data_IF_194081606558
#
_entry.id   IF_194081606558
#
_cell.length_a   1.000
_cell.length_b   1.000
_cell.length_c   1.000
_cell.angle_alpha   90.00
_cell.angle_beta   90.00
_cell.angle_gamma   90.00
#
_symmetry.space_group_name_H-M   'P 1'
#
loop_
_entity.id
_entity.type
_entity.pdbx_description
1 polymer ?
#
# COMPACT_ATOMS: atom_id res chain seq x y z
N UNK A 1 21.22 23.19 0.08
CA UNK A 1 21.74 22.68 -1.28
C UNK A 1 20.86 21.01 -1.52
N UNK A 2 20.14 21.14 -2.14
CA UNK A 2 19.14 20.29 -3.26
C UNK A 2 19.19 19.06 -2.04
N UNK A 3 17.66 18.81 -1.88
CA UNK A 3 16.59 18.54 -3.23
C UNK A 3 15.67 19.39 -2.83
N UNK A 4 15.18 20.10 -3.68
CA UNK A 4 13.74 20.34 -4.07
C UNK A 4 13.24 19.43 -4.27
N UNK A 5 11.99 18.50 -3.96
CA UNK A 5 11.06 18.33 -4.70
C UNK A 5 9.33 18.70 -4.25
N UNK A 6 9.17 19.79 -4.75
CA UNK A 6 7.64 20.47 -4.55
C UNK A 6 7.12 18.90 -4.85
N UNK A 7 5.62 19.55 -4.35
CA UNK A 7 4.24 19.00 -4.13
C UNK A 7 3.31 17.92 -4.38
N UNK A 8 2.97 16.88 -2.92
CA UNK A 8 1.37 16.83 -3.85
C UNK A 8 1.08 15.91 -2.38
N UNK A 9 0.07 15.73 -2.07
CA UNK A 9 -0.40 14.68 -1.09
C UNK A 9 -0.67 13.77 -2.00
N UNK A 10 0.16 12.65 -2.63
CA UNK A 10 0.16 12.30 -4.01
C UNK A 10 -0.47 10.84 -3.98
N UNK A 11 -1.56 10.77 -4.97
CA UNK A 11 -2.40 9.97 -5.74
C UNK A 11 -1.48 9.21 -5.88
N UNK A 12 0.33 8.41 -6.57
CA UNK A 12 0.68 7.75 -6.58
C UNK A 12 1.48 7.01 -5.28
N UNK A 13 0.82 7.23 -4.24
CA UNK A 13 1.48 6.24 -2.79
C UNK A 13 -0.07 5.66 -2.72
N UNK A 14 -1.26 6.08 -2.94
CA UNK A 14 -2.28 5.26 -2.93
C UNK A 14 -2.10 3.82 -4.20
N UNK A 15 -1.71 4.34 -5.17
CA UNK A 15 -1.93 3.42 -6.61
C UNK A 15 -0.73 2.29 -6.06
N UNK A 16 0.34 3.33 -5.52
CA UNK A 16 1.62 1.79 -4.99
C UNK A 16 1.07 0.66 -4.13
N UNK A 17 0.00 1.40 -3.24
CA UNK A 17 -0.50 -0.05 -2.15
C UNK A 17 -1.59 -1.24 -3.46
N UNK A 18 -1.94 -0.59 -4.12
CA UNK A 18 -3.49 -0.87 -4.76
C UNK A 18 -2.31 -2.11 -5.49
N UNK A 19 -1.10 -1.27 -6.17
CA UNK A 19 -0.47 -2.24 -7.25
C UNK A 19 0.42 -3.03 -6.51
N UNK A 20 0.88 -2.91 -5.28
CA UNK A 20 1.69 -4.22 -4.59
C UNK A 20 0.56 -5.23 -4.10
N UNK A 21 -0.65 -4.48 -3.48
CA UNK A 21 -1.78 -5.64 -3.63
C UNK A 21 -2.10 -6.64 -4.58
N UNK A 22 -2.71 -5.75 -5.54
CA UNK A 22 -2.58 -6.59 -6.57
C UNK A 22 -1.40 -7.78 -6.97
N UNK A 23 -0.09 -7.03 -7.03
CA UNK A 23 0.61 -8.05 -7.60
C UNK A 23 0.99 -9.58 -6.37
N UNK A 24 0.50 -9.34 -5.27
CA UNK A 24 0.79 -9.90 -4.33
C UNK A 24 -0.59 -10.88 -4.54
N UNK A 25 -1.67 -10.63 -4.89
CA UNK A 25 -2.36 -11.38 -5.18
C UNK A 25 -2.17 -12.42 -6.37
N UNK A 26 -1.65 -12.19 -7.90
CA UNK A 26 -1.31 -12.15 -8.64
C UNK A 26 -0.88 -13.77 -8.53
N UNK A 27 0.07 -13.08 -7.63
CA UNK A 27 1.39 -14.14 -7.16
C UNK A 27 0.77 -15.34 -6.50
N UNK A 28 -0.16 -15.21 -5.62
CA UNK A 28 -0.72 -16.17 -4.89
C UNK A 28 -1.42 -16.82 -5.92
N UNK A 29 -2.20 -16.87 -6.75
CA UNK A 29 -2.72 -17.17 -7.78
C UNK A 29 -2.04 -18.15 -8.87
N UNK A 30 -0.94 -17.26 -9.41
CA UNK A 30 -0.11 -18.46 -10.71
C UNK A 30 1.04 -19.01 -10.18
N UNK A 31 1.68 -18.79 -8.81
CA UNK A 31 2.76 -19.78 -8.06
C UNK A 31 2.13 -20.52 -7.79
N UNK A 32 2.84 -22.15 -7.70
CA UNK A 32 2.11 -23.08 -6.64
C UNK A 32 3.31 -23.17 -5.38
N UNK A 33 1.91 -22.67 -4.75
CA UNK A 33 3.38 -22.89 -3.13
C UNK A 33 2.10 -23.41 -2.28
N UNK A 34 3.03 -23.27 -1.15
CA UNK A 34 2.77 -23.91 0.00
C UNK A 34 0.97 -23.78 0.56
N UNK A 35 0.00 -24.03 1.26
CA UNK A 35 -1.77 -23.23 0.99
C UNK A 35 -1.57 -22.31 2.15
N UNK A 36 -0.92 -22.71 2.91
CA UNK A 36 -0.83 -21.67 3.79
C UNK A 36 -0.13 -20.33 3.57
N UNK A 37 0.91 -20.36 2.92
CA UNK A 37 1.83 -19.93 2.62
C UNK A 37 0.59 -18.55 1.26
N UNK A 38 -0.06 -19.15 0.79
CA UNK A 38 -1.24 -18.80 -0.21
C UNK A 38 -2.38 -18.02 0.40
N UNK A 39 -2.45 -18.25 1.35
CA UNK A 39 -3.72 -17.96 2.49
C UNK A 39 -3.48 -16.35 2.92
N UNK A 40 -1.78 -16.47 3.58
CA UNK A 40 -1.11 -15.45 4.13
C UNK A 40 -0.95 -14.48 2.83
N UNK A 41 -0.57 -14.84 2.10
CA UNK A 41 -0.07 -13.69 0.44
C UNK A 41 -1.66 -13.38 0.41
N UNK A 42 -2.53 -13.28 0.16
CA UNK A 42 -3.79 -13.31 -0.30
C UNK A 42 -4.67 -12.21 1.06
N UNK A 43 -4.64 -12.70 2.60
CA UNK A 43 -5.26 -12.08 3.26
C UNK A 43 -4.45 -10.66 3.06
N UNK A 44 -3.09 -10.34 2.83
CA UNK A 44 -2.21 -9.40 2.67
C UNK A 44 -2.32 -8.42 1.38
N UNK A 45 -2.40 -9.14 0.31
CA UNK A 45 -3.05 -8.82 -0.69
C UNK A 45 -4.07 -7.68 -0.41
N UNK A 46 -5.26 -8.04 0.18
CA UNK A 46 -6.58 -7.91 0.46
C UNK A 46 -6.64 -6.95 1.19
N UNK A 47 -5.46 -6.51 2.42
CA UNK A 47 -5.56 -6.07 3.40
C UNK A 47 -4.97 -4.35 2.64
N UNK A 48 -3.95 -4.58 1.60
CA UNK A 48 -3.29 -3.27 1.16
C UNK A 48 -4.13 -2.68 0.31
N UNK A 49 -5.01 -3.56 -0.86
CA UNK A 49 -5.76 -3.16 -1.66
C UNK A 49 -7.06 -2.51 -0.94
N UNK A 50 -7.72 -3.00 -0.07
CA UNK A 50 -8.94 -2.34 0.74
C UNK A 50 -8.08 -0.86 2.12
N UNK A 51 -6.71 -0.76 2.39
CA UNK A 51 -5.99 0.42 2.89
C UNK A 51 -5.97 1.40 1.63
N UNK A 52 -5.59 0.70 0.43
CA UNK A 52 -5.74 1.50 -0.75
C UNK A 52 -6.84 2.31 -1.25
N UNK A 53 -7.81 1.23 -1.29
CA UNK A 53 -8.88 1.65 -1.67
C UNK A 53 -9.63 3.01 -0.40
N UNK A 54 -9.72 2.46 0.37
CA UNK A 54 -10.36 3.82 1.51
C UNK A 54 -9.60 4.53 2.05
N UNK A 55 -8.33 5.00 1.41
CA UNK A 55 -7.61 6.21 1.46
C UNK A 55 -7.24 6.51 2.65
N UNK A 56 -7.06 5.81 3.82
CA UNK A 56 -6.58 5.72 5.03
C UNK A 56 -5.33 5.47 5.39
N UNK A 57 -4.24 6.22 5.21
CA UNK A 57 -2.77 6.53 5.34
C UNK A 57 -2.73 6.00 6.56
N UNK A 58 -2.43 4.93 7.53
CA UNK A 58 -1.91 4.93 9.09
C UNK A 58 -0.85 5.38 9.01
N UNK A 59 0.20 5.65 7.83
CA UNK A 59 1.75 6.52 8.15
C UNK A 59 0.64 7.96 8.55
N UNK A 60 -0.02 8.76 7.78
CA UNK A 60 -0.20 9.79 8.33
C UNK A 60 -1.20 10.13 9.80
N UNK A 61 -1.65 8.88 10.17
CA UNK A 61 -2.48 9.03 11.19
C UNK A 61 -1.15 8.72 12.34
N UNK A 62 -0.09 7.83 12.24
CA UNK A 62 0.35 7.67 13.23
C UNK A 62 1.50 8.73 13.51
N UNK A 63 1.61 9.37 12.37
CA UNK A 63 2.52 10.84 12.42
C UNK A 63 1.72 12.25 12.30
N UNK A 64 1.25 12.36 13.14
CA UNK A 64 -0.26 13.46 13.70
C UNK A 64 1.08 14.89 13.78
N UNK A 65 1.72 15.01 12.50
CA UNK A 65 2.44 16.42 11.76
C UNK A 65 1.44 17.32 11.39
N UNK A 66 0.60 17.69 12.79
CA UNK A 66 -0.06 19.23 12.42
C UNK A 66 1.32 19.95 12.04
N UNK A 67 1.43 20.24 10.52
CA UNK A 67 2.66 21.21 9.65
C UNK A 67 1.26 22.61 9.66
N UNK A 68 0.45 23.16 11.25
CA UNK A 68 0.41 24.55 10.49
C UNK A 68 1.48 25.58 11.05
N UNK A 69 1.58 26.13 9.98
CA UNK A 69 3.09 26.91 9.95
C UNK A 69 3.97 26.88 8.86
#
# INVERSE_FOLDING_TARGET
MAEEIKINQSVPERFARIIVGGILLLLASYIPMNVVLIWVLVIVGILLMFTGLCGWCPLYSLFNINTNR
#
